data_IF_991332162005
#
_entry.id   IF_991332162005
#
_cell.length_a   1.000
_cell.length_b   1.000
_cell.length_c   1.000
_cell.angle_alpha   90.00
_cell.angle_beta   90.00
_cell.angle_gamma   90.00
#
_symmetry.space_group_name_H-M   'P 1'
#
loop_
_entity.id
_entity.type
_entity.pdbx_description
1 polymer ?
#
# COMPACT_ATOMS: atom_id res chain seq x y z
N UNK A 1 25.04 -21.56 14.83
CA UNK A 1 24.10 -21.12 13.84
C UNK A 1 22.93 -21.71 13.86
N UNK A 2 22.19 -22.51 14.43
CA UNK A 2 20.69 -22.76 14.54
C UNK A 2 19.86 -21.40 15.68
N UNK A 3 20.77 -20.70 16.87
CA UNK A 3 20.25 -19.76 17.22
C UNK A 3 19.70 -18.39 16.29
N UNK A 4 21.03 -18.10 15.56
CA UNK A 4 20.61 -16.88 14.90
C UNK A 4 19.92 -17.41 13.71
N UNK A 5 19.37 -18.33 12.98
CA UNK A 5 18.60 -18.14 11.97
C UNK A 5 16.79 -18.73 12.60
N UNK A 6 17.00 -19.11 13.88
CA UNK A 6 15.67 -18.99 14.68
C UNK A 6 15.25 -17.55 14.67
N UNK A 7 16.31 -16.96 15.61
CA UNK A 7 16.42 -15.47 15.82
C UNK A 7 16.01 -14.36 14.25
N UNK A 8 16.04 -14.62 13.25
CA UNK A 8 15.89 -13.81 11.93
C UNK A 8 14.58 -14.36 11.29
N UNK A 9 14.00 -15.70 11.41
CA UNK A 9 12.86 -16.20 10.97
C UNK A 9 11.67 -15.30 12.41
N UNK A 10 11.72 -15.34 13.47
CA UNK A 10 11.24 -14.47 14.64
C UNK A 10 11.02 -12.88 13.67
N UNK A 11 12.32 -12.71 13.49
CA UNK A 11 12.56 -10.89 13.08
C UNK A 11 11.77 -10.78 11.79
N UNK A 12 11.57 -11.61 10.90
CA UNK A 12 11.16 -11.50 9.64
C UNK A 12 9.58 -11.35 10.10
N UNK A 13 8.80 -12.68 10.26
CA UNK A 13 7.61 -12.95 11.10
C UNK A 13 6.35 -11.57 11.70
N UNK A 14 7.83 -11.26 12.58
CA UNK A 14 7.20 -9.49 13.31
C UNK A 14 7.50 -8.50 12.73
N UNK A 15 8.12 -8.62 10.86
CA UNK A 15 8.09 -7.35 10.18
C UNK A 15 6.60 -7.61 9.53
N UNK A 16 6.13 -9.05 9.35
CA UNK A 16 5.12 -9.77 8.00
C UNK A 16 3.93 -9.06 8.91
N UNK A 17 3.56 -9.61 10.33
CA UNK A 17 2.47 -9.24 11.01
C UNK A 17 2.44 -7.59 11.65
N UNK A 18 3.34 -7.25 11.48
CA UNK A 18 3.26 -5.39 12.04
C UNK A 18 2.98 -4.52 10.75
N UNK A 19 3.63 -5.43 9.44
CA UNK A 19 3.08 -4.63 8.37
C UNK A 19 1.61 -4.78 8.13
N UNK A 20 1.55 -6.35 8.06
CA UNK A 20 -0.29 -6.31 7.97
C UNK A 20 -0.93 -5.77 8.40
N UNK A 21 -0.74 -6.08 10.23
CA UNK A 21 -1.62 -5.13 11.00
C UNK A 21 -1.20 -4.03 10.47
N UNK A 22 -1.11 -2.94 10.26
CA UNK A 22 -0.57 -1.42 9.70
C UNK A 22 -1.95 -1.19 8.50
N UNK A 23 -1.60 -1.83 7.42
CA UNK A 23 -1.83 -1.95 6.06
C UNK A 23 -3.12 -2.06 6.51
N UNK A 24 -3.72 -3.16 7.29
CA UNK A 24 -5.11 -3.28 7.63
C UNK A 24 -6.28 -1.95 8.45
N UNK A 25 -5.15 -1.16 8.46
CA UNK A 25 -5.60 0.12 9.81
C UNK A 25 -5.63 1.46 8.72
N UNK A 26 -4.92 1.51 7.49
CA UNK A 26 -4.96 1.66 6.60
C UNK A 26 -6.03 2.04 5.31
N UNK A 27 -6.32 0.64 5.21
CA UNK A 27 -6.84 -0.21 4.27
C UNK A 27 -8.51 -0.02 4.59
N UNK A 28 -8.69 0.37 6.06
CA UNK A 28 -10.22 0.46 6.85
C UNK A 28 -10.58 2.22 6.61
N UNK A 29 -9.36 3.05 6.94
CA UNK A 29 -9.76 4.41 6.97
C UNK A 29 -9.59 5.34 5.44
N UNK A 30 -8.73 4.79 4.29
CA UNK A 30 -9.23 4.87 2.76
C UNK A 30 -10.29 4.08 2.54
N UNK A 31 -11.07 3.01 3.01
CA UNK A 31 -12.01 2.49 2.60
C UNK A 31 -13.34 3.20 2.69
N UNK A 32 -13.40 4.09 4.11
CA UNK A 32 -14.00 4.54 4.83
C UNK A 32 -14.08 5.77 4.11
N UNK A 33 -12.76 6.55 3.99
CA UNK A 33 -12.75 8.01 3.31
C UNK A 33 -13.35 7.81 1.49
N UNK A 34 -12.62 6.74 0.84
CA UNK A 34 -12.85 6.81 -0.35
C UNK A 34 -14.67 6.77 -0.46
N UNK A 35 -15.07 5.62 0.50
CA UNK A 35 -16.72 5.30 0.61
C UNK A 35 -17.73 6.49 0.68
N UNK A 36 -16.99 7.50 1.53
CA UNK A 36 -18.16 8.56 1.94
C UNK A 36 -17.71 9.75 0.82
N UNK A 37 -16.77 9.46 0.37
CA UNK A 37 -16.38 10.60 -0.49
C UNK A 37 -16.91 10.27 -2.06
N UNK A 38 -17.03 9.22 -2.33
CA UNK A 38 -17.62 9.06 -3.76
C UNK A 38 -19.13 8.94 -3.54
N UNK A 39 -19.88 8.81 -2.43
CA UNK A 39 -21.10 8.68 -1.86
C UNK A 39 -21.54 10.19 -1.85
N UNK A 40 -21.18 11.16 -0.95
CA UNK A 40 -21.25 12.64 -1.46
C UNK A 40 -21.17 13.05 -2.48
N UNK A 41 -20.55 12.66 -3.43
CA UNK A 41 -20.60 13.39 -4.77
C UNK A 41 -21.59 12.93 -5.48
N UNK A 42 -22.33 11.75 -5.24
CA UNK A 42 -23.22 11.51 -5.75
C UNK A 42 -22.64 10.48 -6.77
N UNK A 43 -22.22 9.74 -6.79
CA UNK A 43 -21.80 8.24 -7.37
C UNK A 43 -22.56 7.39 -7.25
N UNK A 44 -23.23 6.65 -8.52
CA UNK A 44 -23.61 5.54 -8.22
C UNK A 44 -23.22 4.32 -7.41
N UNK A 45 -23.54 3.70 -6.11
CA UNK A 45 -22.68 2.76 -5.37
C UNK A 45 -21.20 2.62 -5.16
N UNK A 46 -21.15 4.51 -4.99
CA UNK A 46 -19.98 5.08 -4.66
C UNK A 46 -19.70 4.48 -2.96
N UNK A 47 -20.41 4.41 -2.16
CA UNK A 47 -19.80 4.04 -0.64
C UNK A 47 -19.15 2.48 -1.25
N UNK A 48 -19.54 1.56 -1.96
CA UNK A 48 -19.73 0.18 -1.57
C UNK A 48 -17.96 0.35 -2.90
N UNK A 49 -17.88 0.65 -4.09
CA UNK A 49 -16.93 1.23 -4.75
C UNK A 49 -15.62 1.79 -4.50
N UNK A 50 -15.89 3.33 -3.34
CA UNK A 50 -15.04 3.99 -2.47
C UNK A 50 -14.04 2.31 -1.20
N UNK A 51 -14.99 1.61 -0.76
CA UNK A 51 -14.58 0.82 0.44
C UNK A 51 -14.10 -0.18 -0.15
N UNK A 52 -14.25 -0.95 -1.44
CA UNK A 52 -13.19 -2.02 -2.25
C UNK A 52 -11.64 -1.32 -2.67
N UNK A 53 -12.26 -0.16 -3.17
CA UNK A 53 -10.71 0.85 -3.53
C UNK A 53 -9.74 0.39 -2.34
N UNK A 54 -10.27 1.19 -0.97
CA UNK A 54 -9.36 0.72 0.15
C UNK A 54 -9.15 0.03 0.69
N UNK A 55 -9.84 -1.13 0.54
CA UNK A 55 -9.53 -2.67 0.82
C UNK A 55 -8.53 -3.33 -0.25
N UNK A 56 -8.54 -2.81 -1.06
CA UNK A 56 -7.72 -3.32 -2.21
C UNK A 56 -6.38 -2.42 -2.33
N UNK A 57 -6.27 -1.64 -1.70
CA UNK A 57 -5.31 -1.03 -1.24
C UNK A 57 -4.33 -2.24 0.18
N UNK A 58 -4.49 -2.67 0.11
CA UNK A 58 -3.59 -4.07 0.75
C UNK A 58 -2.58 -4.19 -0.25
N UNK A 59 -2.76 -4.58 -1.17
CA UNK A 59 -1.39 -3.65 -2.06
C UNK A 59 -1.72 -2.65 -2.75
N UNK A 60 -0.29 -1.82 -2.18
CA UNK A 60 -0.17 -0.48 -2.58
C UNK A 60 -0.48 -0.37 -4.18
N UNK A 61 -1.15 1.42 -3.99
CA UNK A 61 -1.41 1.79 -5.72
C UNK A 61 -2.88 0.31 -6.27
N UNK A 62 -2.88 -1.02 -6.19
CA UNK A 62 -4.02 -1.26 -6.64
C UNK A 62 -5.06 -1.44 -6.66
N UNK A 63 -5.67 -0.78 -5.50
CA UNK A 63 -6.96 -0.61 -5.60
C UNK A 63 -7.30 0.59 -6.34
N UNK A 64 -6.81 1.84 -6.89
CA UNK A 64 -6.30 2.92 -7.30
C UNK A 64 -6.55 2.35 -9.29
N UNK A 65 -5.75 1.46 -9.51
CA UNK A 65 -5.49 0.75 -10.80
C UNK A 65 -6.65 -0.20 -10.97
N UNK A 66 -7.29 -0.82 -10.07
CA UNK A 66 -8.49 -1.41 -10.49
C UNK A 66 -9.73 -0.70 -10.65
N UNK A 67 -10.37 0.20 -9.35
CA UNK A 67 -11.53 1.00 -9.28
C UNK A 67 -11.36 2.33 -10.09
N UNK A 68 -10.45 3.21 -10.16
CA UNK A 68 -10.63 4.25 -10.90
C UNK A 68 -10.86 3.70 -12.45
N UNK A 69 -10.78 2.78 -13.28
CA UNK A 69 -11.43 2.50 -14.49
C UNK A 69 -12.86 2.04 -14.50
N UNK A 70 -13.06 2.06 -12.79
CA UNK A 70 -14.69 1.65 -12.77
C UNK A 70 -15.69 2.72 -12.76
N UNK A 71 -15.00 3.57 -11.50
CA UNK A 71 -15.66 4.93 -11.07
C UNK A 71 -15.37 5.62 -11.86
N UNK A 72 -14.67 6.27 -12.62
CA UNK A 72 -14.19 7.26 -13.91
C UNK A 72 -15.33 7.30 -14.88
N UNK A 73 -15.43 6.12 -15.72
CA UNK A 73 -16.85 5.82 -16.46
C UNK A 73 -18.11 5.95 -15.89
N UNK A 74 -18.19 5.29 -14.92
CA UNK A 74 -19.48 5.15 -14.06
C UNK A 74 -19.94 6.62 -13.78
N UNK A 75 -19.14 7.49 -13.61
CA UNK A 75 -19.24 8.99 -13.16
C UNK A 75 -19.90 9.62 -14.28
N UNK A 76 -19.00 9.14 -15.21
CA UNK A 76 -19.04 10.06 -16.68
C UNK A 76 -20.51 9.98 -17.36
N UNK A 77 -20.87 8.73 -17.21
CA UNK A 77 -22.04 8.03 -17.99
C UNK A 77 -23.41 8.09 -17.14
N UNK A 78 -23.59 7.61 -16.13
CA UNK A 78 -24.82 7.72 -15.60
C UNK A 78 -24.97 9.07 -14.97
N UNK A 79 -26.36 9.29 -15.70
CA UNK A 79 -27.01 10.37 -15.27
C UNK A 79 -26.93 11.89 -16.55
N UNK A 80 -26.11 10.92 -17.48
CA UNK A 80 -26.11 11.80 -19.20
C UNK A 80 -24.96 12.73 -19.61
N UNK A 81 -24.08 11.69 -19.16
CA UNK A 81 -22.33 12.45 -19.17
C UNK A 81 -21.95 13.93 -18.57
N UNK A 82 -21.93 13.55 -17.40
CA UNK A 82 -21.42 15.22 -16.60
C UNK A 82 -19.84 15.16 -16.31
N UNK A 83 -19.38 15.63 -16.69
CA UNK A 83 -17.77 15.92 -16.55
C UNK A 83 -17.67 16.44 -15.23
N UNK A 84 -19.16 17.04 -14.72
CA UNK A 84 -18.48 17.79 -13.71
C UNK A 84 -18.30 16.85 -12.33
N UNK A 85 -19.24 15.76 -12.33
CA UNK A 85 -19.25 14.64 -11.66
C UNK A 85 -18.18 13.98 -12.07
N UNK A 86 -17.28 13.56 -13.05
CA UNK A 86 -16.30 13.13 -13.31
C UNK A 86 -15.12 13.52 -12.99
N UNK A 87 -15.03 15.33 -12.82
CA UNK A 87 -14.13 15.88 -11.50
C UNK A 87 -14.25 15.84 -10.46
N UNK A 88 -15.31 15.75 -9.87
CA UNK A 88 -15.27 15.67 -8.97
C UNK A 88 -15.03 14.58 -8.27
N UNK A 89 -15.26 13.43 -8.64
CA UNK A 89 -14.76 11.86 -8.12
C UNK A 89 -13.41 11.60 -8.67
N UNK A 90 -12.82 12.40 -9.37
CA UNK A 90 -11.11 12.06 -9.58
C UNK A 90 -10.10 13.54 -8.16
N UNK A 91 -11.31 14.36 -8.04
CA UNK A 91 -10.60 15.41 -7.05
C UNK A 91 -10.57 14.51 -5.73
N UNK A 92 -12.01 14.06 -5.06
CA UNK A 92 -11.68 12.62 -4.37
C UNK A 92 -10.88 11.88 -4.19
N UNK A 93 -10.70 11.30 -5.29
CA UNK A 93 -9.35 10.56 -5.72
C UNK A 93 -7.84 11.15 -5.20
N UNK A 94 -7.95 12.14 -5.61
CA UNK A 94 -6.79 13.03 -5.49
C UNK A 94 -6.81 13.48 -4.32
N UNK A 95 -7.35 13.54 -4.05
CA UNK A 95 -7.25 14.60 -2.03
C UNK A 95 -7.29 13.17 -1.35
N UNK A 96 -7.61 12.11 -1.80
CA UNK A 96 -7.25 11.05 -1.03
C UNK A 96 -5.80 10.37 -0.84
N UNK A 97 -5.86 10.59 -2.55
CA UNK A 97 -3.74 9.90 -2.27
C UNK A 97 -2.97 11.17 -1.61
N UNK A 98 -3.31 12.40 -1.56
CA UNK A 98 -2.80 13.45 -0.79
C UNK A 98 -2.60 12.90 0.83
N UNK A 99 -3.98 12.77 1.54
CA UNK A 99 -4.21 12.50 2.76
C UNK A 99 -3.67 11.41 3.32
N UNK A 100 -3.03 10.25 1.98
CA UNK A 100 -2.58 8.80 2.80
C UNK A 100 -1.08 9.22 2.30
N UNK A 101 -0.69 9.40 1.33
CA UNK A 101 1.09 9.82 1.11
C UNK A 101 1.39 10.55 2.06
N UNK A 102 0.68 11.79 2.38
CA UNK A 102 1.58 12.50 3.72
C UNK A 102 1.18 12.42 4.95
N UNK A 103 -0.27 12.17 5.33
CA UNK A 103 -0.69 11.68 6.82
C UNK A 103 -1.07 9.87 6.83
N UNK A 104 -1.36 9.52 6.60
CA UNK A 104 -1.96 8.25 6.80
C UNK A 104 -1.26 7.12 7.02
N UNK A 105 -0.41 6.84 5.40
CA UNK A 105 1.09 6.16 5.55
C UNK A 105 1.99 6.66 6.59
N UNK A 106 2.64 7.61 6.66
CA UNK A 106 3.53 8.37 7.35
C UNK A 106 3.56 7.96 8.74
N UNK A 107 1.81 8.15 9.32
CA UNK A 107 1.43 8.23 10.55
C UNK A 107 1.50 6.74 11.26
N UNK A 108 0.91 5.86 10.78
CA UNK A 108 0.54 4.80 10.46
C UNK A 108 2.14 3.37 10.72
N UNK A 109 2.32 4.11 9.09
CA UNK A 109 3.55 2.75 9.04
C UNK A 109 4.98 3.23 9.45
N UNK A 110 5.24 4.84 9.41
CA UNK A 110 6.71 5.34 9.79
C UNK A 110 7.27 5.21 9.10
N UNK A 111 8.61 5.20 9.08
CA UNK A 111 9.85 5.66 8.36
C UNK A 111 10.87 4.48 8.49
N UNK A 112 10.38 3.52 9.15
CA UNK A 112 10.95 2.19 9.84
C UNK A 112 11.39 1.57 8.34
N UNK A 113 10.88 1.66 7.24
CA UNK A 113 11.67 0.63 6.19
C UNK A 113 12.36 0.84 5.75
N UNK A 114 13.19 2.12 5.65
CA UNK A 114 14.18 2.13 5.40
C UNK A 114 14.87 2.58 3.87
N UNK A 115 13.17 2.11 3.04
CA UNK A 115 13.09 2.37 1.47
C UNK A 115 12.88 3.32 1.52
N UNK A 116 13.59 4.25 0.49
CA UNK A 116 13.06 5.35 -0.21
C UNK A 116 11.94 5.11 -0.99
N UNK A 117 11.12 6.18 -1.87
CA UNK A 117 10.34 5.57 -2.51
C UNK A 117 10.79 4.82 -4.11
N UNK A 118 12.07 4.91 -4.42
CA UNK A 118 12.63 4.24 -5.46
C UNK A 118 12.61 3.07 -5.04
N UNK A 119 13.41 2.50 -4.00
CA UNK A 119 13.54 1.76 -3.54
C UNK A 119 12.08 0.72 -3.20
N UNK A 120 11.13 1.16 -2.92
CA UNK A 120 9.28 0.93 -3.08
C UNK A 120 9.15 0.38 -4.12
N UNK A 121 9.18 1.20 -5.00
CA UNK A 121 8.53 0.95 -6.67
C UNK A 121 9.55 -0.30 -7.06
N UNK A 122 11.00 -0.86 -7.01
CA UNK A 122 11.88 -1.42 -7.40
C UNK A 122 11.60 -2.98 -6.65
N UNK A 123 11.48 -2.76 -5.77
CA UNK A 123 11.12 -3.53 -4.25
C UNK A 123 9.44 -4.36 -5.61
N UNK A 124 8.05 -3.84 -5.64
CA UNK A 124 7.57 -4.08 -6.28
C UNK A 124 7.84 -5.03 -7.77
N UNK A 125 8.16 -4.17 -8.42
CA UNK A 125 8.88 -4.93 -9.89
C UNK A 125 9.55 -6.51 -9.64
N UNK A 126 10.54 -6.47 -8.68
CA UNK A 126 11.91 -7.61 -8.52
C UNK A 126 10.75 -8.19 -7.73
N UNK A 127 9.76 -8.50 -7.20
CA UNK A 127 9.29 -9.43 -6.38
C UNK A 127 8.24 -9.96 -6.85
N UNK A 128 7.54 -9.48 -7.67
CA UNK A 128 6.23 -9.48 -8.90
C UNK A 128 6.95 -10.36 -9.92
N UNK A 129 8.32 -10.22 -9.81
CA UNK A 129 8.88 -11.22 -10.86
C UNK A 129 9.24 -12.62 -10.60
N UNK A 130 9.69 -12.55 -9.47
CA UNK A 130 10.01 -13.50 -8.32
C UNK A 130 9.17 -14.27 -8.04
N UNK A 131 8.13 -13.62 -7.48
CA UNK A 131 6.93 -14.44 -6.42
C UNK A 131 5.43 -14.41 -6.94
N UNK A 132 5.89 -13.82 -8.41
CA UNK A 132 4.07 -13.72 -9.53
C UNK A 132 3.63 -12.51 -8.99
N UNK A 133 2.96 -11.47 -9.67
CA UNK A 133 2.13 -10.15 -9.97
C UNK A 133 1.47 -9.81 -8.24
N UNK A 134 0.84 -11.16 -8.13
CA UNK A 134 -0.37 -10.61 -6.81
C UNK A 134 0.94 -10.72 -5.28
N UNK A 135 1.33 -12.15 -5.51
CA UNK A 135 2.15 -12.41 -3.92
C UNK A 135 3.38 -11.57 -3.93
N UNK A 136 3.75 -11.36 -5.03
CA UNK A 136 5.34 -10.24 -5.05
C UNK A 136 4.76 -8.83 -4.95
N UNK A 137 3.90 -8.73 -5.45
CA UNK A 137 3.29 -7.40 -4.65
C UNK A 137 3.10 -6.82 -3.39
N UNK A 138 2.53 -8.01 -2.95
CA UNK A 138 1.80 -8.07 -1.47
C UNK A 138 3.10 -7.99 -0.41
N UNK A 139 3.84 -8.62 -0.68
CA UNK A 139 4.78 -8.93 0.26
C UNK A 139 6.27 -8.39 0.12
N UNK A 140 6.25 -7.34 -1.17
CA UNK A 140 7.22 -6.24 -1.80
C UNK A 140 7.92 -5.70 -0.44
N UNK A 141 7.36 -5.08 0.18
CA UNK A 141 7.39 -4.16 1.39
C UNK A 141 8.33 -4.69 2.44
N UNK A 142 7.18 -6.11 3.07
CA UNK A 142 8.19 -6.43 3.88
C UNK A 142 8.89 -7.70 4.03
N UNK A 143 9.12 -8.16 2.53
CA UNK A 143 10.22 -8.76 2.18
C UNK A 143 11.26 -7.83 2.26
N UNK A 144 11.40 -6.65 1.40
CA UNK A 144 12.83 -5.76 1.15
C UNK A 144 13.27 -5.56 2.55
N UNK A 145 12.25 -4.83 3.49
CA UNK A 145 12.61 -4.47 4.57
C UNK A 145 13.47 -5.74 5.54
N UNK A 146 13.07 -6.96 5.49
CA UNK A 146 13.52 -7.78 5.97
C UNK A 146 15.34 -8.01 5.09
N UNK A 147 15.21 -8.18 3.80
CA UNK A 147 16.56 -8.01 3.41
C UNK A 147 17.13 -6.96 3.33
N UNK A 148 17.01 -5.86 4.01
CA UNK A 148 17.70 -4.77 4.54
C UNK A 148 18.37 -4.64 6.33
N UNK A 149 16.82 -5.35 6.68
CA UNK A 149 17.52 -5.80 7.96
C UNK A 149 18.11 -6.84 8.16
N UNK A 150 18.52 -7.97 7.24
CA UNK A 150 19.43 -8.66 7.23
C UNK A 150 20.70 -8.25 6.42
N UNK A 151 20.66 -7.72 5.59
CA UNK A 151 21.91 -7.28 5.28
C UNK A 151 22.98 -6.48 6.35
N UNK A 152 21.84 -5.35 7.27
CA UNK A 152 22.55 -4.94 8.66
C UNK A 152 23.21 -5.52 9.07
N UNK A 153 22.43 -6.64 9.94
CA UNK A 153 23.01 -7.71 10.63
C UNK A 153 24.35 -8.51 10.05
N UNK A 154 24.03 -8.97 9.00
CA UNK A 154 25.28 -9.25 8.49
C UNK A 154 26.58 -8.48 7.98
N UNK A 155 26.23 -7.44 7.52
CA UNK A 155 27.19 -6.23 7.76
C UNK A 155 28.13 -5.99 9.20
N UNK A 156 27.00 -5.69 10.02
CA UNK A 156 27.22 -5.60 11.69
C UNK A 156 28.28 -6.82 12.09
N UNK A 157 27.84 -8.29 11.85
CA UNK A 157 28.88 -9.26 12.68
C UNK A 157 29.87 -9.80 11.30
N UNK A 158 29.95 -9.53 10.70
CA UNK A 158 31.23 -9.68 9.53
C UNK A 158 32.09 -8.60 9.23
N UNK A 159 31.82 -7.06 9.20
CA UNK A 159 32.02 -6.28 8.34
C UNK A 159 32.60 -4.98 9.88
N UNK A 160 32.40 -5.67 10.84
CA UNK A 160 32.68 -4.82 12.52
C UNK A 160 33.49 -5.61 13.35
N UNK A 161 33.97 -6.65 13.03
CA UNK A 161 35.15 -6.33 13.91
C UNK A 161 36.72 -6.40 13.64
N UNK A 162 36.85 -5.06 12.82
CA UNK A 162 38.62 -4.54 12.80
C UNK A 162 38.12 -3.28 12.92
N UNK A 163 38.21 -2.95 14.16
CA UNK A 163 38.82 -1.65 15.13
C UNK A 163 38.10 -1.89 16.35
#
# INVERSE_FOLDING_TARGET
TRGFVAEQIDVFVGILVSFFQRQTVICLIEGVMYGTGFWLVGLPYGFLIGFVLGVMNLIPFFGSVVCLPVALPLAYFVHGGSLTRLLLVLGVWVFGQFLDGYFITPKIQGDKTGLGYAGVIFSFFFWATVLGPLLGMLLAIPLSAFCVILWRALKAKYIRPVV
#
